data_IF_033950928743
#
_entry.id   IF_033950928743
#
_cell.length_a   1.000
_cell.length_b   1.000
_cell.length_c   1.000
_cell.angle_alpha   90.00
_cell.angle_beta   90.00
_cell.angle_gamma   90.00
#
_symmetry.space_group_name_H-M   'P 1'
#
loop_
_entity.id
_entity.type
_entity.pdbx_description
1 polymer ?
#
# COMPACT_ATOMS: atom_id res chain seq x y z
N UNK A 1 -11.78 11.55 10.25
CA UNK A 1 -11.41 12.17 8.59
C UNK A 1 -10.29 11.30 8.36
N UNK A 2 -10.51 9.89 7.76
CA UNK A 2 -9.29 9.33 6.92
C UNK A 2 -8.51 9.92 6.36
N UNK A 3 -7.28 10.61 6.53
CA UNK A 3 -6.67 11.36 5.43
C UNK A 3 -5.55 10.33 5.48
N UNK A 4 -4.30 11.00 4.11
CA UNK A 4 -2.89 10.41 3.80
C UNK A 4 -2.45 9.86 4.51
N UNK A 5 -2.23 9.76 6.36
CA UNK A 5 -1.17 9.06 7.14
C UNK A 5 -1.93 8.12 7.79
N UNK A 6 -3.35 8.20 7.71
CA UNK A 6 -4.24 6.68 7.87
C UNK A 6 -3.75 5.77 7.08
N UNK A 7 -4.29 5.90 5.38
CA UNK A 7 -3.35 5.21 4.43
C UNK A 7 -2.17 4.48 5.07
N UNK A 8 -1.30 5.64 5.20
CA UNK A 8 0.26 5.76 5.14
C UNK A 8 0.47 4.32 6.59
N UNK A 9 -0.24 4.69 7.57
CA UNK A 9 0.13 3.64 8.83
C UNK A 9 -0.85 1.94 7.87
N UNK A 10 -2.09 2.38 7.71
CA UNK A 10 -2.29 0.95 7.10
C UNK A 10 -1.48 -0.10 6.42
N UNK A 11 -0.61 0.55 5.32
CA UNK A 11 0.10 0.23 4.58
C UNK A 11 1.67 -0.67 5.31
N UNK A 12 1.85 0.32 6.07
CA UNK A 12 2.99 0.04 7.26
C UNK A 12 2.56 -1.48 7.82
N UNK A 13 1.42 -0.97 8.28
CA UNK A 13 1.30 -2.42 8.69
C UNK A 13 1.29 -3.50 8.18
N UNK A 14 0.13 -3.28 7.10
CA UNK A 14 0.59 -4.77 6.09
C UNK A 14 1.80 -5.07 5.70
N UNK A 15 2.81 -4.04 5.50
CA UNK A 15 4.34 -4.23 5.32
C UNK A 15 4.97 -5.41 6.26
N UNK A 16 4.77 -4.69 7.44
CA UNK A 16 5.59 -5.51 8.72
C UNK A 16 4.99 -6.93 8.68
N UNK A 17 3.44 -7.52 8.61
CA UNK A 17 2.80 -8.58 8.18
C UNK A 17 2.72 -9.03 7.52
N UNK A 18 3.85 -9.03 6.32
CA UNK A 18 3.57 -9.32 4.99
C UNK A 18 2.58 -9.55 3.95
N UNK A 19 1.48 -8.67 4.13
CA UNK A 19 -0.12 -9.00 3.96
C UNK A 19 -0.36 -8.15 2.72
N UNK A 20 0.32 -8.85 1.85
CA UNK A 20 0.20 -8.34 0.09
C UNK A 20 -1.24 -8.07 -0.35
N UNK A 21 -2.34 -8.78 -0.37
CA UNK A 21 -3.71 -8.77 -0.73
C UNK A 21 -3.95 -7.90 -0.04
N UNK A 22 -4.25 -7.87 1.08
CA UNK A 22 -4.83 -6.65 2.27
C UNK A 22 -4.10 -4.93 1.89
N UNK A 23 -3.03 -5.12 1.74
CA UNK A 23 -2.28 -3.53 1.27
C UNK A 23 -2.77 -3.28 -0.17
N UNK A 24 -2.93 -4.21 -0.96
CA UNK A 24 -3.70 -4.46 -2.19
C UNK A 24 -5.16 -3.19 -2.30
N UNK A 25 -5.49 -4.14 -1.40
CA UNK A 25 -7.29 -3.63 -1.04
C UNK A 25 -6.98 -2.35 -0.65
N UNK A 26 -6.66 -2.09 0.31
CA UNK A 26 -6.33 -0.41 1.48
C UNK A 26 -5.80 0.30 0.27
N UNK A 27 -4.66 0.04 -0.40
CA UNK A 27 -4.21 1.22 -1.41
C UNK A 27 -5.20 1.44 -2.58
N UNK A 28 -5.82 0.59 -3.02
CA UNK A 28 -7.36 0.93 -4.32
C UNK A 28 -8.06 1.29 -3.74
N UNK A 29 -8.67 0.84 -2.20
CA UNK A 29 -9.69 1.96 -1.67
C UNK A 29 -9.45 3.04 -1.21
N UNK A 30 -8.24 3.43 -0.72
CA UNK A 30 -7.57 5.29 -0.83
C UNK A 30 -8.10 6.13 -2.05
N UNK A 31 -7.82 5.32 -3.68
CA UNK A 31 -8.12 6.12 -4.35
C UNK A 31 -9.51 6.29 -4.97
N UNK A 32 -9.82 4.74 -4.94
CA UNK A 32 -11.63 4.74 -5.55
C UNK A 32 -12.68 5.14 -4.64
N UNK A 33 -12.32 4.96 -3.15
CA UNK A 33 -13.78 5.04 -2.23
C UNK A 33 -13.22 6.61 -1.61
N UNK A 34 -11.93 7.10 -1.30
CA UNK A 34 -11.70 8.26 -0.67
C UNK A 34 -11.18 9.62 -1.44
N UNK A 35 -10.68 9.22 -2.75
CA UNK A 35 -10.04 9.73 -3.44
C UNK A 35 -8.72 10.56 -3.32
N UNK A 36 -8.40 9.99 -2.42
CA UNK A 36 -6.98 10.46 -1.62
C UNK A 36 -5.86 9.96 -2.96
N UNK A 37 -4.83 10.49 -3.35
CA UNK A 37 -3.82 10.13 -4.56
C UNK A 37 -2.41 10.05 -3.96
N UNK A 38 -2.27 8.87 -4.03
CA UNK A 38 -1.05 7.93 -3.42
C UNK A 38 0.07 8.84 -3.55
N UNK A 39 0.78 8.96 -2.73
CA UNK A 39 2.35 9.74 -2.80
C UNK A 39 3.67 8.72 -2.57
N UNK A 40 4.49 9.40 -2.58
CA UNK A 40 6.03 8.49 -2.74
C UNK A 40 6.01 7.13 -1.73
N UNK A 41 5.83 7.96 -0.49
CA UNK A 41 5.20 7.04 1.04
C UNK A 41 4.86 5.75 0.64
N UNK A 42 3.42 6.10 0.30
CA UNK A 42 2.31 4.71 0.18
C UNK A 42 3.40 4.10 -1.05
N UNK A 43 3.21 4.35 -2.44
CA UNK A 43 4.42 3.58 -3.18
C UNK A 43 5.31 2.59 -2.70
N UNK A 44 6.09 3.45 -1.84
CA UNK A 44 7.68 2.92 -0.93
C UNK A 44 6.64 1.54 -0.51
N UNK A 45 5.84 2.10 0.11
CA UNK A 45 5.05 0.53 1.35
C UNK A 45 4.66 -0.59 0.54
N UNK A 46 4.32 0.11 -0.97
CA UNK A 46 3.87 -0.87 -1.58
C UNK A 46 4.79 -1.68 -2.30
N UNK A 47 6.18 -1.35 -2.87
CA UNK A 47 7.23 -1.73 -3.24
C UNK A 47 7.69 -3.06 -2.18
N UNK A 48 8.25 -2.50 -1.26
CA UNK A 48 8.16 -3.26 0.12
C UNK A 48 7.92 -4.49 0.38
N UNK A 49 5.95 -4.42 -0.08
CA UNK A 49 5.60 -5.21 0.36
C UNK A 49 5.60 -6.72 -1.11
N UNK A 50 6.19 -5.84 -2.26
CA UNK A 50 5.90 -6.75 -3.30
C UNK A 50 7.19 -7.28 -3.19
N UNK A 51 8.33 -6.38 -2.79
CA UNK A 51 9.70 -7.31 -2.73
C UNK A 51 10.49 -7.96 -0.93
N UNK A 52 9.17 -8.61 0.02
CA UNK A 52 9.07 -9.07 0.66
C UNK A 52 8.45 -10.63 0.21
N UNK A 53 7.62 -10.38 -0.75
CA UNK A 53 6.82 -11.80 -1.05
C UNK A 53 7.37 -12.10 -2.47
N UNK A 54 8.74 -11.72 -2.51
CA UNK A 54 9.66 -12.72 -3.78
C UNK A 54 9.17 -11.96 -5.04
N UNK A 55 7.99 -11.21 -5.15
CA UNK A 55 7.09 -10.46 -6.30
C UNK A 55 7.33 -9.84 -7.15
N UNK A 56 8.68 -9.05 -6.93
CA UNK A 56 8.97 -7.56 -7.37
C UNK A 56 8.67 -7.88 -9.06
N UNK A 57 8.34 -8.53 -9.73
CA UNK A 57 7.72 -8.32 -11.22
C UNK A 57 6.75 -7.61 -11.15
N UNK A 58 5.81 -7.97 -10.00
CA UNK A 58 4.20 -7.25 -9.83
C UNK A 58 4.78 -6.16 -9.47
N UNK A 59 5.53 -5.33 -9.07
CA UNK A 59 5.58 -4.10 -8.17
C UNK A 59 5.99 -3.25 -9.57
N UNK A 60 7.04 -3.54 -10.71
CA UNK A 60 6.95 -2.86 -11.82
C UNK A 60 5.97 -2.60 -12.71
N UNK A 61 4.69 -3.10 -12.61
CA UNK A 61 3.13 -3.00 -13.39
C UNK A 61 2.08 -1.74 -12.63
#
# INVERSE_FOLDING_TARGET
MSDDITFLGILSACNHMSLLEEGKHFFDMMTRNYGILPNIMHYACMVDLFCRRGMLEQAEE
#
